data_IF_527175808335
#
_entry.id   IF_527175808335
#
_cell.length_a   1.000
_cell.length_b   1.000
_cell.length_c   1.000
_cell.angle_alpha   90.00
_cell.angle_beta   90.00
_cell.angle_gamma   90.00
#
_symmetry.space_group_name_H-M   'P 1'
#
loop_
_entity.id
_entity.type
_entity.pdbx_description
1 polymer ?
#
# COMPACT_ATOMS: atom_id res chain seq x y z
N UNK A 1 12.80 14.88 -5.17
CA UNK A 1 11.13 14.34 -4.38
C UNK A 1 11.23 13.38 -3.40
N UNK A 2 11.43 13.36 -2.21
CA UNK A 2 10.68 12.04 -1.41
C UNK A 2 9.54 11.54 -1.71
N UNK A 3 9.75 9.99 -2.27
CA UNK A 3 8.65 9.49 -2.24
C UNK A 3 8.64 8.19 -1.24
N UNK A 4 7.49 8.33 -0.45
CA UNK A 4 6.80 6.97 0.29
C UNK A 4 5.77 6.48 -0.17
N UNK A 5 6.13 4.40 -0.20
CA UNK A 5 5.06 3.55 -0.29
C UNK A 5 4.91 3.32 0.99
N UNK A 6 3.93 3.18 1.64
CA UNK A 6 3.47 2.94 2.59
C UNK A 6 2.14 1.24 2.42
N UNK A 7 2.51 -0.03 2.51
CA UNK A 7 1.94 -0.73 3.14
C UNK A 7 0.82 -0.77 4.34
N UNK A 8 -0.27 -1.15 4.35
CA UNK A 8 -1.01 -0.83 5.57
C UNK A 8 -1.77 -2.51 5.11
N UNK A 9 -2.21 -3.07 6.25
CA UNK A 9 -2.76 -4.03 6.64
C UNK A 9 -2.41 -4.89 7.69
N UNK A 10 -3.44 -5.94 7.80
CA UNK A 10 -3.27 -7.10 9.12
C UNK A 10 -2.81 -8.46 8.08
N UNK A 11 -1.74 -8.82 8.48
CA UNK A 11 -1.36 -10.10 7.67
C UNK A 11 -1.67 -11.24 8.32
N UNK A 12 -2.15 -10.83 9.18
CA UNK A 12 -2.98 -12.11 9.90
C UNK A 12 -4.37 -12.87 9.50
N UNK A 13 -5.33 -11.98 8.85
CA UNK A 13 -6.53 -11.88 8.35
C UNK A 13 -6.42 -11.83 6.48
N UNK A 14 -6.08 -12.81 6.12
CA UNK A 14 -5.98 -13.37 4.52
C UNK A 14 -6.02 -11.43 3.60
N UNK A 15 -7.02 -11.22 2.94
CA UNK A 15 -6.97 -10.15 2.15
C UNK A 15 -6.95 -8.94 2.77
N UNK A 16 -7.13 -8.69 4.05
CA UNK A 16 -6.42 -7.59 4.91
C UNK A 16 -5.20 -7.13 5.02
N UNK A 17 -4.34 -8.81 4.95
CA UNK A 17 -2.67 -8.28 4.82
C UNK A 17 -2.18 -7.08 3.54
N UNK A 18 -3.05 -7.09 2.36
CA UNK A 18 -2.48 -7.03 1.18
C UNK A 18 -1.51 -6.00 1.20
N UNK A 19 -2.01 -4.66 1.81
CA UNK A 19 -1.13 -3.70 1.67
C UNK A 19 0.64 -3.77 2.23
N UNK A 20 0.18 -4.94 3.32
CA UNK A 20 1.37 -5.11 3.48
C UNK A 20 2.50 -6.00 2.95
N UNK A 21 1.61 -7.03 2.65
CA UNK A 21 2.34 -8.23 1.39
C UNK A 21 2.52 -7.40 0.19
N UNK A 22 2.01 -6.57 -0.22
CA UNK A 22 2.55 -6.15 -1.47
C UNK A 22 3.88 -4.97 -1.58
N UNK A 23 4.11 -4.16 -0.62
CA UNK A 23 5.02 -3.45 -0.16
C UNK A 23 6.56 -4.24 -0.49
N UNK A 24 6.70 -5.50 0.51
CA UNK A 24 6.99 -6.55 0.77
C UNK A 24 7.57 -7.35 -0.91
N UNK A 25 6.29 -7.22 -1.78
CA UNK A 25 6.48 -7.95 -3.35
C UNK A 25 7.47 -6.67 -3.75
N UNK A 26 6.93 -5.77 -3.85
CA UNK A 26 7.86 -4.43 -4.83
C UNK A 26 8.87 -4.24 -4.19
N UNK A 27 9.37 -4.26 -3.27
CA UNK A 27 10.62 -4.36 -2.19
C UNK A 27 11.52 -5.41 -2.84
N UNK A 28 11.01 -6.80 -3.46
CA UNK A 28 11.73 -7.81 -3.26
C UNK A 28 12.04 -7.76 -4.88
N UNK A 29 10.88 -7.28 -5.82
CA UNK A 29 11.03 -7.81 -7.13
C UNK A 29 11.54 -6.54 -7.74
N UNK A 30 11.54 -5.31 -7.26
CA UNK A 30 12.21 -3.76 -7.94
C UNK A 30 13.14 -3.22 -7.24
N UNK A 31 13.98 -2.35 -8.02
CA UNK A 31 15.25 -1.49 -7.32
C UNK A 31 14.37 0.32 -8.10
N UNK A 32 14.52 0.72 -6.95
CA UNK A 32 14.23 2.12 -7.75
C UNK A 32 15.32 2.99 -7.82
N UNK A 33 16.01 3.19 -8.76
CA UNK A 33 17.11 3.99 -8.90
C UNK A 33 16.94 5.35 -9.25
N UNK A 34 16.85 6.19 -9.32
CA UNK A 34 16.90 7.48 -9.40
C UNK A 34 17.69 8.25 -9.03
N UNK A 35 18.75 9.62 -9.44
CA UNK A 35 19.35 10.42 -9.19
C UNK A 35 18.97 11.85 -8.67
N UNK A 36 17.67 11.52 -8.36
CA UNK A 36 16.87 13.06 -8.15
C UNK A 36 15.63 12.63 -7.46
N UNK A 37 15.04 12.00 -7.63
CA UNK A 37 14.35 10.97 -6.28
C UNK A 37 14.90 10.17 -5.51
N UNK A 38 14.16 9.73 -4.13
CA UNK A 38 14.61 9.46 -3.42
C UNK A 38 12.81 8.45 -3.04
N UNK A 39 12.68 6.79 -3.52
CA UNK A 39 12.05 5.82 -3.11
C UNK A 39 11.73 5.01 -1.93
N UNK A 40 11.29 5.39 -0.29
CA UNK A 40 11.01 4.32 0.70
C UNK A 40 10.09 3.94 0.74
N UNK A 41 9.95 2.75 0.95
CA UNK A 41 8.72 1.48 1.25
C UNK A 41 9.00 1.12 2.35
N UNK A 42 7.59 1.33 3.05
CA UNK A 42 7.51 0.83 4.98
C UNK A 42 6.18 -0.19 4.49
N UNK A 43 6.44 -1.22 5.67
CA UNK A 43 5.42 -1.81 6.01
C UNK A 43 4.77 -1.27 7.07
N UNK A 44 3.55 -0.29 7.39
CA UNK A 44 3.42 0.33 8.36
C UNK A 44 2.40 -0.81 9.08
N UNK A 45 1.86 -1.90 8.83
CA UNK A 45 0.97 -2.75 9.14
C UNK A 45 -0.12 -2.34 10.07
N UNK A 46 -0.63 -2.06 10.90
CA UNK A 46 -2.33 -1.31 11.04
C UNK A 46 -1.11 -0.39 12.77
N UNK A 47 -0.19 0.21 12.00
CA UNK A 47 0.40 1.25 13.16
C UNK A 47 -0.37 2.78 13.09
N UNK A 48 -0.72 3.06 12.18
CA UNK A 48 -2.10 4.00 12.39
C UNK A 48 -1.09 5.57 12.74
N UNK A 49 -1.81 6.45 13.48
CA UNK A 49 -1.27 7.59 14.02
C UNK A 49 0.26 7.66 14.79
N UNK A 50 0.81 6.11 14.78
CA UNK A 50 2.31 6.67 15.07
C UNK A 50 2.95 6.27 13.87
N UNK A 51 2.80 6.56 12.06
CA UNK A 51 2.94 6.77 11.20
C UNK A 51 3.30 7.75 10.75
N UNK A 52 2.62 9.08 11.63
CA UNK A 52 2.44 10.91 11.63
C UNK A 52 3.81 11.33 11.40
N UNK A 53 4.70 11.09 11.98
CA UNK A 53 6.07 11.60 12.25
C UNK A 53 6.59 10.75 10.77
N UNK A 54 6.64 9.74 10.45
CA UNK A 54 7.01 9.46 9.25
C UNK A 54 6.53 10.16 7.92
N UNK A 55 5.23 10.23 7.53
CA UNK A 55 4.39 10.53 7.00
C UNK A 55 4.73 11.87 6.65
N UNK A 56 4.94 12.78 7.04
CA UNK A 56 5.49 14.55 7.31
C UNK A 56 6.71 14.72 6.50
N UNK A 57 7.56 13.15 6.89
CA UNK A 57 8.53 13.59 6.36
C UNK A 57 8.97 13.34 4.85
N UNK A 58 7.96 13.16 3.83
CA UNK A 58 7.91 12.93 2.33
C UNK A 58 7.05 14.33 1.61
N UNK A 59 7.81 13.91 0.49
CA UNK A 59 6.87 14.88 -0.66
C UNK A 59 5.39 14.67 -1.14
N UNK A 60 5.58 12.98 -1.46
CA UNK A 60 4.67 12.35 -1.76
C UNK A 60 4.20 10.95 -1.14
N UNK A 61 3.29 10.36 -1.32
CA UNK A 61 2.83 9.56 -0.56
C UNK A 61 1.91 8.54 -1.23
N UNK A 62 2.15 7.39 -1.36
CA UNK A 62 1.55 6.22 -1.83
C UNK A 62 1.12 5.28 -0.82
N UNK A 63 -0.21 5.39 -0.48
CA UNK A 63 -0.57 4.44 0.65
C UNK A 63 -1.33 2.95 -0.44
N UNK A 64 -1.13 1.97 0.10
CA UNK A 64 -1.58 0.51 0.17
C UNK A 64 -2.31 0.41 1.14
N UNK A 65 -3.47 -0.23 0.77
CA UNK A 65 -4.57 -0.92 2.00
C UNK A 65 -5.68 -1.25 1.19
N UNK A 66 -6.44 -2.32 1.68
CA UNK A 66 -7.63 -2.47 1.55
C UNK A 66 -8.65 -1.30 1.88
N UNK A 67 -9.71 -1.31 0.86
CA UNK A 67 -11.01 -0.03 1.07
C UNK A 67 -12.04 -1.39 0.19
N UNK A 68 -13.37 -0.57 1.06
CA UNK A 68 -14.91 -0.84 0.68
C UNK A 68 -15.28 0.32 -0.87
N UNK A 69 -15.97 -0.01 -1.67
CA UNK A 69 -16.62 1.05 -2.69
C UNK A 69 -18.39 0.37 -2.90
N UNK A 70 -18.83 1.21 -3.25
CA UNK A 70 -20.22 0.59 -3.96
C UNK A 70 -20.18 0.29 -4.79
N UNK A 71 -20.88 -1.21 -5.14
CA UNK A 71 -21.20 -2.20 -6.09
C UNK A 71 -19.73 -2.66 -6.97
N UNK A 72 -18.73 -2.53 -5.17
CA UNK A 72 -17.42 -3.39 -6.39
C UNK A 72 -17.48 -4.56 -6.00
N UNK A 73 -16.53 -5.35 -6.40
CA UNK A 73 -15.96 -7.04 -6.27
C UNK A 73 -14.72 -7.44 -5.72
N UNK A 74 -14.64 -8.29 -5.05
CA UNK A 74 -13.46 -8.91 -4.84
C UNK A 74 -12.06 -8.60 -5.65
N UNK A 75 -11.07 -7.98 -5.67
CA UNK A 75 -10.13 -7.83 -6.84
C UNK A 75 -10.23 -6.69 -7.79
N UNK A 76 -10.99 -5.82 -7.58
CA UNK A 76 -11.59 -4.64 -7.57
C UNK A 76 -10.04 -3.74 -7.10
N UNK A 77 -9.41 -2.64 -8.65
CA UNK A 77 -8.13 -2.31 -8.01
C UNK A 77 -8.66 -0.67 -8.10
N UNK A 78 -8.48 0.43 -7.25
CA UNK A 78 -8.78 1.65 -7.07
C UNK A 78 -7.46 2.78 -6.97
N UNK A 79 -7.24 3.52 -7.85
CA UNK A 79 -6.08 4.34 -7.49
C UNK A 79 -6.71 5.85 -7.43
N UNK A 80 -6.84 6.59 -6.58
CA UNK A 80 -7.01 7.72 -6.79
C UNK A 80 -5.64 8.71 -5.87
N UNK A 81 -6.31 9.97 -5.88
CA UNK A 81 -5.81 11.33 -4.94
C UNK A 81 -6.44 11.50 -3.83
N UNK A 82 -6.01 11.28 -2.82
CA UNK A 82 -6.77 11.04 -0.93
C UNK A 82 -7.80 12.36 -0.59
N UNK A 83 -6.95 14.11 -1.22
CA UNK A 83 -7.83 14.77 -1.46
C UNK A 83 -9.12 15.05 -2.37
N UNK A 84 -9.19 14.65 -3.32
CA UNK A 84 -10.33 13.78 -4.12
C UNK A 84 -10.92 12.78 -4.69
N UNK A 85 -10.95 12.24 -3.46
CA UNK A 85 -11.61 10.66 -3.23
C UNK A 85 -13.01 10.48 -4.19
N UNK A 86 -13.21 9.47 -4.89
CA UNK A 86 -14.70 9.38 -5.55
C UNK A 86 -15.25 9.33 -4.43
N UNK A 87 -16.92 9.08 -4.77
CA UNK A 87 -17.80 9.28 -3.26
C UNK A 87 -18.16 7.79 -3.13
N UNK A 88 -17.94 7.23 -4.20
CA UNK A 88 -18.51 5.67 -4.06
C UNK A 88 -17.13 4.53 -3.40
N UNK A 89 -16.08 5.49 -3.02
CA UNK A 89 -15.05 4.73 -2.06
C UNK A 89 -15.34 5.20 -0.77
N UNK A 90 -15.39 4.11 0.08
CA UNK A 90 -15.70 3.95 1.90
C UNK A 90 -14.34 3.38 2.57
N UNK A 91 -13.62 4.13 3.22
CA UNK A 91 -12.53 3.57 3.83
C UNK A 91 -12.48 2.94 4.94
N UNK A 92 -14.00 2.26 5.41
CA UNK A 92 -14.34 1.76 7.04
C UNK A 92 -14.36 0.54 6.86
N UNK A 93 -13.66 -0.24 6.07
CA UNK A 93 -14.42 -2.06 6.03
C UNK A 93 -13.59 -2.22 6.88
N UNK A 94 -12.31 -1.66 7.60
CA UNK A 94 -11.59 -2.51 9.13
C UNK A 94 -11.17 -1.36 10.00
N UNK A 95 -11.17 -1.91 11.53
CA UNK A 95 -10.65 -0.63 12.03
C UNK A 95 -9.38 -0.27 12.11
N UNK A 96 -8.33 -0.76 11.28
CA UNK A 96 -6.83 -0.42 10.53
C UNK A 96 -7.19 0.53 9.48
N UNK A 97 -8.12 0.29 8.15
CA UNK A 97 -8.93 1.55 8.08
C UNK A 97 -9.09 2.77 8.25
N UNK A 98 -10.36 2.73 9.11
CA UNK A 98 -10.76 3.74 9.92
C UNK A 98 -9.22 4.48 10.49
N UNK A 99 -8.55 4.00 11.21
CA UNK A 99 -7.89 4.33 11.80
C UNK A 99 -6.71 5.39 11.08
N UNK A 100 -6.45 4.46 10.06
CA UNK A 100 -5.70 5.10 8.95
C UNK A 100 -6.04 6.31 8.03
N UNK A 101 -7.44 6.31 7.74
CA UNK A 101 -8.40 7.52 7.12
C UNK A 101 -8.23 8.62 8.02
N UNK A 102 -8.41 8.43 9.50
CA UNK A 102 -8.32 9.27 10.76
C UNK A 102 -6.73 10.00 10.83
N UNK A 103 -5.88 8.82 10.53
CA UNK A 103 -4.68 9.83 10.55
C UNK A 103 -4.32 10.68 9.16
N UNK A 104 -4.31 10.57 8.24
CA UNK A 104 -4.26 11.04 6.98
C UNK A 104 -4.94 12.53 7.34
N UNK A 105 -6.54 12.13 7.36
CA UNK A 105 -7.32 13.71 8.15
C UNK A 105 -6.50 14.38 9.36
N UNK A 106 -6.15 13.92 10.52
CA UNK A 106 -5.08 14.26 11.15
C UNK A 106 -3.99 15.44 10.84
N UNK A 107 -3.27 15.02 9.82
CA UNK A 107 -2.38 15.85 8.84
C UNK A 107 -2.82 16.43 8.04
N UNK A 108 -4.02 16.34 7.65
CA UNK A 108 -4.53 17.05 6.42
C UNK A 108 -4.73 18.55 7.28
N UNK A 109 -5.80 18.09 8.29
CA UNK A 109 -6.34 19.25 9.25
C UNK A 109 -5.22 20.10 9.83
N UNK A 110 -3.92 19.45 10.03
CA UNK A 110 -2.47 20.24 10.69
C UNK A 110 -1.95 21.11 9.09
N UNK A 111 -2.18 20.74 7.98
CA UNK A 111 -1.64 21.49 7.15
C UNK A 111 -0.76 20.55 6.58
N UNK A 112 0.31 19.74 7.07
CA UNK A 112 0.95 19.14 7.08
C UNK A 112 1.13 17.74 6.06
N UNK A 113 0.28 17.67 5.30
CA UNK A 113 -0.34 15.96 4.60
C UNK A 113 0.62 16.19 3.08
N UNK A 114 1.41 15.14 3.07
CA UNK A 114 2.36 15.19 1.43
C UNK A 114 1.61 15.03 0.31
N UNK A 115 1.70 15.12 -0.63
CA UNK A 115 0.68 14.50 -1.67
C UNK A 115 0.09 13.47 -1.57
N UNK A 116 -0.57 12.79 -1.32
CA UNK A 116 -1.01 11.38 -1.20
C UNK A 116 -2.15 10.72 -2.09
N UNK A 117 -1.46 9.87 -2.92
CA UNK A 117 -2.29 9.27 -3.44
C UNK A 117 -2.71 7.33 -2.59
N UNK A 118 -3.72 6.93 -2.62
CA UNK A 118 -4.57 5.86 -2.23
C UNK A 118 -4.56 4.39 -3.66
N UNK A 119 -3.81 3.48 -3.43
CA UNK A 119 -4.07 2.33 -4.31
C UNK A 119 -4.46 1.31 -3.03
N UNK A 120 -5.82 1.38 -3.68
CA UNK A 120 -7.24 0.60 -2.75
C UNK A 120 -7.18 -0.70 -3.57
N UNK A 121 -7.53 -1.70 -2.96
CA UNK A 121 -7.77 -2.80 -3.38
C UNK A 121 -9.23 -3.33 -2.57
N UNK A 122 -10.23 -4.02 -2.99
CA UNK A 122 -11.41 -4.78 -2.56
C UNK A 122 -11.13 -5.85 -2.07
N UNK A 123 -11.06 -6.67 -1.22
CA UNK A 123 -10.95 -7.68 -0.22
C UNK A 123 -11.67 -8.69 -0.44
N UNK A 124 -11.22 -10.00 -0.66
CA UNK A 124 -12.63 -11.27 -0.14
C UNK A 124 -13.00 -11.42 1.39
N UNK A 125 -14.01 -10.69 1.93
CA UNK A 125 -13.91 -10.99 3.25
C UNK A 125 -14.59 -11.81 3.93
N UNK A 126 -14.10 -12.74 4.50
CA UNK A 126 -14.82 -14.33 5.13
C UNK A 126 -14.62 -13.72 6.89
N UNK A 127 -15.81 -14.49 6.99
CA UNK A 127 -15.86 -14.88 8.70
C UNK A 127 -15.15 -15.87 9.03
N UNK A 128 -13.72 -15.54 10.16
CA UNK A 128 -13.86 -16.45 11.42
C UNK A 128 -12.21 -17.03 10.85
N UNK A 129 -11.27 -16.96 9.41
CA UNK A 129 -10.35 -17.75 9.21
C UNK A 129 -8.89 -17.03 9.41
N UNK A 130 -8.09 -16.96 10.87
CA UNK A 130 -6.74 -16.29 10.49
C UNK A 130 -6.09 -17.03 9.58
N UNK A 131 -5.38 -16.78 8.50
CA UNK A 131 -4.44 -17.42 7.69
C UNK A 131 -4.02 -15.98 6.61
N UNK A 132 -2.50 -16.65 6.49
CA UNK A 132 -1.66 -15.85 5.31
C UNK A 132 -2.07 -16.03 4.17
N UNK A 133 -3.20 -16.74 3.61
CA UNK A 133 -3.33 -16.96 2.18
C UNK A 133 -3.94 -16.10 2.08
N UNK A 134 -3.99 -15.34 0.42
CA UNK A 134 -4.83 -14.64 -0.05
C UNK A 134 -5.78 -14.81 -1.36
N UNK A 135 -6.81 -14.47 -1.58
CA UNK A 135 -7.75 -15.24 -2.24
C UNK A 135 -7.44 -14.97 -3.79
N UNK A 136 -7.95 -16.34 -4.55
CA UNK A 136 -7.61 -15.64 -6.19
C UNK A 136 -7.73 -14.53 -6.66
N UNK A 137 -9.10 -13.49 -6.25
CA UNK A 137 -9.08 -12.32 -7.00
C UNK A 137 -8.50 -11.63 -6.40
N UNK A 138 -8.05 -11.56 -5.17
CA UNK A 138 -7.00 -10.50 -4.70
C UNK A 138 -5.23 -10.97 -5.57
N UNK A 139 -4.92 -12.30 -5.23
CA UNK A 139 -3.62 -12.32 -6.04
C UNK A 139 -3.98 -11.77 -7.84
N UNK A 140 -4.77 -12.37 -8.22
CA UNK A 140 -5.08 -12.13 -9.85
C UNK A 140 -4.99 -10.34 -9.95
N UNK A 141 -5.62 -9.66 -8.71
CA UNK A 141 -5.24 -8.22 -9.39
C UNK A 141 -3.98 -7.28 -8.94
N UNK A 142 -3.29 -8.33 -8.03
CA UNK A 142 -1.71 -7.77 -7.77
C UNK A 142 -0.94 -7.54 -9.00
N UNK A 143 -1.36 -8.27 -10.12
CA UNK A 143 -0.99 -7.35 -11.75
C UNK A 143 -1.15 -6.12 -12.11
N UNK A 144 -2.28 -5.99 -11.94
CA UNK A 144 -3.07 -4.44 -11.99
C UNK A 144 -2.21 -3.47 -10.79
N UNK A 145 -2.54 -3.90 -9.61
CA UNK A 145 -1.85 -2.97 -8.61
C UNK A 145 -0.58 -2.80 -9.27
N UNK A 146 0.70 -3.62 -9.53
CA UNK A 146 1.82 -3.43 -9.91
C UNK A 146 1.95 -2.51 -11.11
N UNK A 147 0.91 -2.55 -12.07
CA UNK A 147 0.88 -1.58 -13.17
C UNK A 147 0.72 -0.42 -12.89
N UNK A 148 -0.44 -0.41 -11.97
CA UNK A 148 -0.62 1.35 -11.73
C UNK A 148 0.56 1.71 -10.85
N UNK A 149 1.04 1.01 -9.89
CA UNK A 149 1.97 1.97 -9.17
C UNK A 149 3.69 2.49 -9.58
N UNK A 150 3.61 1.54 -10.99
CA UNK A 150 5.18 1.46 -11.64
C UNK A 150 4.76 2.37 -12.28
N UNK A 151 3.29 2.33 -13.66
CA UNK A 151 3.32 3.69 -14.34
C UNK A 151 3.00 4.65 -13.05
N UNK A 152 2.34 5.00 -11.92
CA UNK A 152 2.43 6.26 -11.43
C UNK A 152 3.99 6.84 -11.19
N UNK A 153 4.81 5.82 -10.68
CA UNK A 153 6.45 6.34 -10.24
C UNK A 153 7.02 6.86 -11.36
N UNK A 154 6.73 5.99 -13.03
CA UNK A 154 7.18 6.93 -14.12
C UNK A 154 6.61 8.23 -14.18
N UNK A 155 5.58 8.16 -13.81
CA UNK A 155 5.09 10.08 -14.01
C UNK A 155 5.45 10.83 -13.23
N UNK A 156 6.38 10.01 -11.99
CA UNK A 156 6.76 11.11 -11.22
C UNK A 156 8.25 11.15 -11.22
N UNK A 157 8.61 10.46 -12.48
CA UNK A 157 10.51 10.38 -12.76
C UNK A 157 10.84 9.31 -12.52
N UNK A 158 10.31 8.59 -11.65
CA UNK A 158 11.08 7.47 -11.24
C UNK A 158 11.16 5.80 -11.88
N UNK A 159 12.32 5.47 -12.46
CA UNK A 159 12.38 4.50 -13.25
C UNK A 159 12.42 2.92 -12.52
N UNK A 160 11.37 1.95 -11.82
CA UNK A 160 11.85 1.10 -11.37
C UNK A 160 12.48 0.08 -12.18
N UNK A 161 13.74 -0.48 -12.00
CA UNK A 161 14.42 -1.65 -12.45
C UNK A 161 14.52 -3.06 -12.11
N UNK A 162 13.90 -3.87 -12.66
CA UNK A 162 13.48 -5.08 -12.30
C UNK A 162 14.28 -5.64 -11.57
N UNK A 163 14.81 -6.40 -10.42
CA UNK A 163 15.79 -7.45 -9.93
C UNK A 163 15.42 -8.42 -9.82
N UNK A 164 13.82 -8.84 -9.52
CA UNK A 164 13.68 -10.85 -9.79
C UNK A 164 12.61 -10.49 -10.93
N UNK A 165 12.35 -11.41 -11.65
CA UNK A 165 11.13 -11.26 -12.58
C UNK A 165 10.17 -12.38 -11.86
N UNK A 166 10.75 -13.22 -11.06
CA UNK A 166 10.07 -14.54 -10.48
C UNK A 166 9.43 -14.55 -9.14
N UNK A 167 9.01 -13.21 -8.87
CA UNK A 167 8.51 -13.22 -7.75
C UNK A 167 7.01 -13.07 -7.64
N UNK A 168 6.06 -14.05 -6.73
CA UNK A 168 4.79 -13.72 -6.63
C UNK A 168 4.49 -13.68 -5.56
N UNK A 169 3.47 -12.61 -5.25
CA UNK A 169 2.49 -12.35 -3.98
C UNK A 169 2.24 -13.37 -2.96
N UNK A 170 1.90 -14.76 -3.56
CA UNK A 170 1.27 -15.81 -2.68
C UNK A 170 2.82 -16.40 -2.02
N UNK A 171 4.13 -16.40 -2.62
CA UNK A 171 5.32 -16.65 -2.44
C UNK A 171 5.41 -16.02 -0.74
N UNK A 172 5.11 -14.04 -1.49
CA UNK A 172 5.95 -12.91 -0.33
C UNK A 172 4.66 -13.42 0.77
N UNK A 173 3.37 -13.46 0.71
CA UNK A 173 2.25 -13.54 2.14
C UNK A 173 2.47 -14.29 2.91
N UNK A 174 3.45 -15.78 2.59
CA UNK A 174 4.63 -16.78 3.58
C UNK A 174 5.09 -16.39 4.21
N UNK A 175 5.88 -15.19 3.86
CA UNK A 175 7.51 -14.68 4.34
C UNK A 175 7.48 -12.91 5.28
N UNK A 176 6.39 -12.46 4.80
CA UNK A 176 6.74 -11.08 4.83
C UNK A 176 6.73 -10.79 6.48
N UNK A 177 6.32 -11.64 7.37
CA UNK A 177 6.14 -11.24 8.74
C UNK A 177 7.51 -11.18 9.44
N UNK A 178 8.77 -12.03 8.70
CA UNK A 178 10.19 -12.41 8.66
C UNK A 178 11.02 -11.87 7.86
N UNK A 179 10.59 -11.07 6.93
CA UNK A 179 11.23 -10.52 5.86
C UNK A 179 11.30 -8.88 6.36
N UNK A 180 12.74 -8.57 6.09
CA UNK A 180 13.57 -6.88 6.72
C UNK A 180 12.74 -5.98 5.23
N UNK A 181 12.48 -4.69 5.30
CA UNK A 181 12.30 -4.02 3.99
C UNK A 181 13.91 -3.15 3.45
N UNK A 182 14.46 -3.98 2.15
CA UNK A 182 15.62 -3.26 1.92
C UNK A 182 15.68 -1.78 1.87
N UNK A 183 14.64 -1.05 1.53
CA UNK A 183 14.48 0.17 0.97
C UNK A 183 13.62 1.03 1.73
N UNK A 184 14.00 0.40 3.22
CA UNK A 184 13.52 1.54 4.36
C UNK A 184 13.86 2.18 4.88
N UNK A 185 13.34 3.09 5.05
CA UNK A 185 14.25 4.47 5.34
C UNK A 185 15.28 4.60 6.43
N UNK A 186 16.43 4.18 6.36
CA UNK A 186 17.91 4.46 7.62
C UNK A 186 17.23 5.63 8.54
N UNK A 187 16.61 5.42 9.41
CA UNK A 187 16.88 6.72 10.55
C UNK A 187 18.21 7.18 11.16
#
# INVERSE_FOLDING_TARGET
MNILILGIGNILFQDEGMGAHFVHYLDEKYEFKNEQNSVSIVDGGTLAHRLIPLIVKFDHVIVIDCVDALNSKPGDVYFFDFEHAPKEIDWQGSAHEIEMLQTLNMIQINGDLPKTHVLGIIPKRVDDDTTFELSDEVIKATTTMEHTIIKHLESLGVKPVLKKDDVTITDIAEVSYKREIINDPKI
#
